data_IF_035671577986
#
_entry.id   IF_035671577986
#
_cell.length_a   1.000
_cell.length_b   1.000
_cell.length_c   1.000
_cell.angle_alpha   90.00
_cell.angle_beta   90.00
_cell.angle_gamma   90.00
#
_symmetry.space_group_name_H-M   'P 1'
#
loop_
_entity.id
_entity.type
_entity.pdbx_description
1 polymer ?
#
# COMPACT_ATOMS: atom_id res chain seq x y z
N UNK A 1 4.23 -11.08 -23.16
CA UNK A 1 3.97 -12.44 -22.62
C UNK A 1 4.05 -12.29 -21.14
N UNK A 2 3.00 -13.47 -20.38
CA UNK A 2 2.81 -13.34 -19.11
C UNK A 2 3.75 -13.19 -18.30
N UNK A 3 4.88 -13.70 -18.39
CA UNK A 3 6.42 -13.74 -18.34
C UNK A 3 6.31 -11.72 -17.84
N UNK A 4 6.57 -11.24 -19.13
CA UNK A 4 7.03 -9.74 -19.06
C UNK A 4 5.88 -8.73 -18.41
N UNK A 5 4.90 -9.09 -17.86
CA UNK A 5 3.62 -8.46 -17.56
C UNK A 5 4.08 -8.67 -16.00
N UNK A 6 4.77 -9.98 -15.67
CA UNK A 6 4.88 -10.23 -14.56
C UNK A 6 6.20 -9.99 -13.93
N UNK A 7 7.35 -9.80 -14.42
CA UNK A 7 8.65 -8.70 -14.06
C UNK A 7 8.18 -7.51 -13.85
N UNK A 8 7.13 -6.68 -14.86
CA UNK A 8 6.99 -5.38 -14.85
C UNK A 8 6.34 -4.98 -13.30
N UNK A 9 5.65 -6.00 -12.86
CA UNK A 9 4.95 -6.29 -11.66
C UNK A 9 5.74 -5.87 -10.75
N UNK A 10 6.18 -6.60 -10.86
CA UNK A 10 7.66 -6.82 -9.32
C UNK A 10 8.74 -5.65 -9.45
N UNK A 11 8.61 -5.32 -10.53
CA UNK A 11 9.48 -3.68 -10.50
C UNK A 11 8.90 -2.54 -10.41
N UNK A 12 6.87 -2.24 -9.58
CA UNK A 12 6.78 -1.60 -9.06
C UNK A 12 6.64 -1.48 -8.08
N UNK A 13 7.51 0.09 -7.89
CA UNK A 13 7.82 0.91 -6.60
C UNK A 13 6.82 2.25 -6.82
N UNK A 14 7.07 2.84 -5.63
CA UNK A 14 6.38 4.23 -5.30
C UNK A 14 5.01 4.91 -6.52
N UNK A 15 3.84 3.66 -6.40
CA UNK A 15 3.03 3.72 -7.41
C UNK A 15 1.86 4.49 -6.57
N UNK A 16 1.59 5.81 -7.01
CA UNK A 16 0.63 6.47 -6.28
C UNK A 16 -0.75 6.13 -6.90
N UNK A 17 -1.68 4.95 -5.69
CA UNK A 17 -2.87 4.28 -6.22
C UNK A 17 -3.55 4.88 -4.91
N UNK A 18 -5.20 4.74 -4.86
CA UNK A 18 -6.03 5.22 -4.38
C UNK A 18 -6.00 5.06 -2.81
N UNK A 19 -5.48 4.91 -2.49
CA UNK A 19 -4.46 3.72 -0.69
C UNK A 19 -3.76 4.50 0.04
N UNK A 20 -2.82 5.28 -1.29
CA UNK A 20 -1.68 5.91 -0.83
C UNK A 20 -0.39 5.62 -1.84
N UNK A 21 0.88 5.05 -0.96
CA UNK A 21 1.97 4.74 -2.28
C UNK A 21 2.21 3.56 -2.12
N UNK A 22 2.39 2.59 -2.99
CA UNK A 22 2.53 0.88 -3.34
C UNK A 22 3.09 0.82 -3.90
N UNK A 23 4.55 -0.14 -2.91
CA UNK A 23 5.95 -0.62 -3.35
C UNK A 23 5.30 -1.98 -3.32
N UNK A 24 6.21 -2.76 -4.43
CA UNK A 24 6.25 -4.18 -3.87
C UNK A 24 7.19 -4.66 -3.39
N UNK A 25 7.52 -5.66 -2.45
CA UNK A 25 8.99 -6.07 -2.03
C UNK A 25 9.04 -7.61 -3.19
N UNK A 26 10.25 -7.99 -2.51
CA UNK A 26 10.73 -9.19 -3.70
C UNK A 26 10.11 -10.60 -3.43
N UNK A 27 9.33 -10.51 -2.60
CA UNK A 27 8.12 -11.68 -2.32
C UNK A 27 6.84 -11.31 -3.22
N UNK A 28 7.10 -9.99 -3.72
CA UNK A 28 5.78 -9.81 -4.29
C UNK A 28 4.79 -9.19 -3.42
N UNK A 29 5.03 -8.92 -2.35
CA UNK A 29 4.29 -8.38 -1.49
C UNK A 29 3.81 -7.11 -1.47
N UNK A 30 2.65 -6.33 -1.43
CA UNK A 30 2.00 -4.86 -1.29
C UNK A 30 2.66 -4.29 0.09
N UNK A 31 3.94 -3.75 0.07
CA UNK A 31 4.21 -2.54 1.38
C UNK A 31 3.13 -1.60 1.01
N UNK A 32 2.64 -1.43 2.05
CA UNK A 32 1.93 -0.21 2.01
C UNK A 32 1.34 0.41 3.43
N UNK A 33 1.40 1.89 3.93
CA UNK A 33 1.15 2.64 5.21
C UNK A 33 -0.11 1.94 5.41
N UNK A 34 0.11 1.71 6.81
CA UNK A 34 -1.14 1.37 7.52
C UNK A 34 -1.88 2.55 7.71
N UNK A 35 -3.42 2.90 7.39
CA UNK A 35 -3.96 3.71 8.30
C UNK A 35 -4.88 3.63 9.18
N UNK A 36 -4.53 4.45 10.80
CA UNK A 36 -5.37 3.79 11.89
C UNK A 36 -6.30 4.70 11.44
N UNK A 37 -7.39 4.07 11.83
CA UNK A 37 -9.08 5.06 11.89
C UNK A 37 -9.54 4.50 13.44
N UNK A 38 -10.01 5.67 14.11
CA UNK A 38 -10.55 5.54 15.71
C UNK A 38 -12.38 5.90 15.41
N UNK A 39 -12.96 5.01 15.95
CA UNK A 39 -14.19 4.86 15.73
C UNK A 39 -14.89 6.10 16.91
N UNK A 40 -15.35 6.90 17.08
CA UNK A 40 -15.81 8.24 18.27
C UNK A 40 -17.20 8.12 17.47
N UNK A 41 -18.02 7.96 18.43
CA UNK A 41 -19.55 8.41 18.47
C UNK A 41 -20.22 7.73 16.91
N UNK A 42 -19.94 6.69 17.00
CA UNK A 42 -19.72 6.23 15.59
C UNK A 42 -19.36 6.79 14.27
N UNK A 43 -18.90 7.64 14.21
CA UNK A 43 -17.84 8.37 12.98
C UNK A 43 -16.18 7.76 12.78
N UNK A 44 -15.88 7.03 11.93
CA UNK A 44 -14.44 7.23 11.40
C UNK A 44 -13.37 8.40 11.63
N UNK A 45 -12.80 8.58 12.33
CA UNK A 45 -12.03 9.72 12.84
C UNK A 45 -10.52 9.31 11.85
N UNK A 46 -9.71 9.80 11.57
CA UNK A 46 -8.37 9.76 11.46
C UNK A 46 -7.49 9.66 12.61
N UNK A 47 -6.26 8.72 12.72
CA UNK A 47 -5.75 9.08 13.91
C UNK A 47 -4.60 9.25 13.41
N UNK A 48 -4.21 8.28 12.36
CA UNK A 48 -2.18 8.32 12.24
C UNK A 48 -1.97 7.28 10.94
N UNK A 49 -1.07 7.82 10.21
CA UNK A 49 -0.25 6.89 9.23
C UNK A 49 0.83 5.95 9.95
N UNK A 50 0.87 4.99 9.61
CA UNK A 50 2.12 4.09 9.91
C UNK A 50 2.74 3.42 8.74
N UNK A 51 4.00 4.12 8.31
CA UNK A 51 5.10 3.45 7.48
C UNK A 51 5.19 2.25 7.57
N UNK A 52 5.69 1.14 7.05
CA UNK A 52 6.56 0.18 6.90
C UNK A 52 8.00 0.25 6.80
N UNK A 53 8.66 0.03 8.22
CA UNK A 53 10.20 0.44 8.05
C UNK A 53 10.81 -0.99 7.16
#
# INVERSE_FOLDING_TARGET
DPKDIRDMIAETADFMGATGIITLDENGDAVKSAVIKKVVDGEFEYLTTVEPN
#
